data_IF_177943287892
#
_entry.id   IF_177943287892
#
_cell.length_a   1.000
_cell.length_b   1.000
_cell.length_c   1.000
_cell.angle_alpha   90.00
_cell.angle_beta   90.00
_cell.angle_gamma   90.00
#
_symmetry.space_group_name_H-M   'P 1'
#
loop_
_entity.id
_entity.type
_entity.pdbx_description
1 polymer ?
#
# COMPACT_ATOMS: atom_id res chain seq x y z
N UNK A 1 -6.63 37.26 -48.95
CA UNK A 1 -6.80 37.30 -47.61
C UNK A 1 -7.22 36.21 -47.53
N UNK A 2 -6.10 35.45 -46.71
CA UNK A 2 -6.75 34.06 -45.72
C UNK A 2 -6.05 33.59 -44.95
N UNK A 3 -4.67 33.71 -45.04
CA UNK A 3 -3.56 33.06 -44.44
C UNK A 3 -3.56 33.15 -42.82
N UNK A 4 -3.82 34.74 -42.64
CA UNK A 4 -3.84 35.45 -41.54
C UNK A 4 -5.10 35.12 -40.29
N UNK A 5 -6.36 34.43 -41.05
CA UNK A 5 -7.17 34.14 -40.21
C UNK A 5 -7.57 32.88 -39.74
N UNK A 6 -6.31 32.01 -40.52
CA UNK A 6 -6.09 30.57 -39.99
C UNK A 6 -5.21 30.10 -38.79
N UNK A 7 -4.86 31.37 -38.87
CA UNK A 7 -3.49 31.17 -37.48
C UNK A 7 -4.34 32.08 -36.77
N UNK A 8 -5.72 33.14 -36.81
CA UNK A 8 -6.14 33.81 -35.30
C UNK A 8 -6.81 32.73 -34.68
N UNK A 9 -7.63 31.70 -35.50
CA UNK A 9 -8.69 30.77 -35.25
C UNK A 9 -7.87 29.43 -34.46
N UNK A 10 -6.84 29.24 -34.68
CA UNK A 10 -5.99 28.38 -33.92
C UNK A 10 -5.57 29.08 -32.67
N UNK A 11 -5.42 30.61 -32.40
CA UNK A 11 -4.60 30.94 -30.87
C UNK A 11 -6.36 31.32 -30.04
N UNK A 12 -7.12 31.32 -30.66
CA UNK A 12 -8.30 31.81 -30.09
C UNK A 12 -9.19 30.65 -29.38
N UNK A 13 -9.17 29.07 -30.01
CA UNK A 13 -9.69 27.91 -30.06
C UNK A 13 -8.71 26.94 -29.48
N UNK A 14 -7.49 26.98 -29.47
CA UNK A 14 -6.08 26.36 -28.80
C UNK A 14 -6.40 26.65 -27.35
N UNK A 15 -7.33 25.63 -26.57
CA UNK A 15 -7.43 25.75 -25.09
C UNK A 15 -6.48 24.72 -25.01
N UNK A 16 -5.40 24.89 -23.98
CA UNK A 16 -4.35 23.94 -23.78
C UNK A 16 -5.05 23.07 -22.82
N UNK A 17 -5.06 21.50 -23.57
CA UNK A 17 -5.36 21.06 -22.57
C UNK A 17 -4.71 20.27 -21.92
N UNK A 18 -4.80 21.24 -20.62
CA UNK A 18 -3.86 20.91 -19.56
C UNK A 18 -4.18 19.50 -18.68
N UNK A 19 -4.10 18.47 -19.02
CA UNK A 19 -4.67 17.83 -18.43
C UNK A 19 -3.77 17.74 -17.05
N UNK A 20 -5.19 17.86 -15.75
CA UNK A 20 -4.72 17.69 -14.53
C UNK A 20 -3.12 16.85 -14.09
N UNK A 21 -2.20 17.18 -14.13
CA UNK A 21 -1.41 16.03 -13.79
C UNK A 21 -1.52 15.58 -11.89
N UNK A 22 -2.36 16.46 -11.22
CA UNK A 22 -2.59 16.38 -9.84
C UNK A 22 -3.59 14.80 -10.28
N UNK A 23 -2.87 13.73 -10.03
CA UNK A 23 -3.75 12.31 -9.68
C UNK A 23 -3.95 13.20 -8.34
N UNK A 24 -5.18 12.39 -8.00
CA UNK A 24 -5.47 12.98 -6.66
C UNK A 24 -4.88 11.77 -5.47
N UNK A 25 -4.43 12.39 -5.05
CA UNK A 25 -3.95 11.67 -3.66
C UNK A 25 -4.20 10.39 -3.13
N UNK A 26 -3.71 9.11 -3.09
CA UNK A 26 -4.38 7.77 -2.95
C UNK A 26 -5.11 7.91 -1.30
N UNK A 27 -4.58 8.66 -0.61
CA UNK A 27 -4.91 9.06 0.50
C UNK A 27 -4.40 10.68 1.46
N UNK A 28 -5.30 11.50 2.43
CA UNK A 28 -4.66 12.89 2.59
C UNK A 28 -4.03 13.06 3.99
N UNK A 29 -4.00 11.44 4.37
CA UNK A 29 -3.00 11.37 5.89
C UNK A 29 -2.85 10.01 6.37
N UNK A 30 -1.47 9.70 6.90
CA UNK A 30 -1.75 8.44 7.90
C UNK A 30 -2.96 8.00 8.11
N UNK A 31 -3.72 8.45 9.03
CA UNK A 31 -4.73 7.45 9.27
C UNK A 31 -5.82 7.84 8.35
N UNK A 32 -6.06 8.40 7.13
CA UNK A 32 -7.26 8.28 5.91
C UNK A 32 -6.12 6.98 5.16
N UNK A 33 -5.17 7.10 5.13
CA UNK A 33 -4.67 5.40 4.16
C UNK A 33 -5.13 4.52 5.18
N UNK A 34 -4.76 4.43 6.06
CA UNK A 34 -4.69 3.08 7.25
C UNK A 34 -6.76 2.63 7.01
N UNK A 35 -7.60 3.74 7.51
CA UNK A 35 -8.59 3.81 7.41
C UNK A 35 -9.39 2.92 5.99
N UNK A 36 -8.52 3.54 4.57
CA UNK A 36 -8.84 3.19 3.64
C UNK A 36 -8.49 1.80 3.10
N UNK A 37 -7.60 1.50 3.95
CA UNK A 37 -6.66 -0.01 4.05
C UNK A 37 -7.48 -1.21 4.95
N UNK A 38 -8.27 -0.41 6.42
CA UNK A 38 -9.58 -1.44 6.51
C UNK A 38 -10.56 -1.69 6.19
N UNK A 39 -10.97 -0.68 5.10
CA UNK A 39 -12.76 -0.74 4.24
C UNK A 39 -12.43 -1.70 3.04
N UNK A 40 -10.92 -2.06 2.61
CA UNK A 40 -10.91 -3.15 1.82
C UNK A 40 -10.49 -4.67 2.55
N UNK A 41 -11.10 -5.58 1.66
CA UNK A 41 -10.51 -7.04 1.98
C UNK A 41 -9.02 -7.23 1.31
N UNK A 42 -8.99 -7.09 -0.05
CA UNK A 42 -8.51 -7.43 -0.87
C UNK A 42 -6.74 -6.84 -0.54
N UNK A 43 -5.84 -8.09 -0.22
CA UNK A 43 -4.56 -7.58 0.16
C UNK A 43 -3.95 -6.35 -0.05
N UNK A 44 -3.15 -6.93 -1.84
CA UNK A 44 -3.31 -6.27 -2.78
C UNK A 44 -3.48 -4.46 -2.46
N UNK A 45 -4.43 -4.17 -2.38
CA UNK A 45 -4.92 -2.77 -2.17
C UNK A 45 -4.63 -2.56 -0.93
N UNK A 46 -4.58 -3.10 0.32
CA UNK A 46 -4.14 -2.73 0.91
C UNK A 46 -2.37 -2.51 1.52
N UNK A 47 -1.73 -3.34 0.98
CA UNK A 47 -0.37 -3.05 0.66
C UNK A 47 -0.13 -1.78 -0.13
N UNK A 48 -0.87 -1.45 -1.30
CA UNK A 48 -0.65 -0.64 -1.99
C UNK A 48 -0.73 1.09 -1.11
N UNK A 49 -2.07 1.17 -0.20
CA UNK A 49 -2.37 2.11 0.70
C UNK A 49 -1.77 1.93 1.87
N UNK A 50 -0.99 1.19 2.35
CA UNK A 50 -0.14 1.00 3.52
C UNK A 50 1.42 1.46 3.17
N UNK A 51 2.00 1.32 1.71
CA UNK A 51 2.84 1.70 1.39
C UNK A 51 2.67 3.22 0.90
N UNK A 52 1.87 3.53 0.51
CA UNK A 52 1.61 5.11 0.30
C UNK A 52 1.43 5.94 1.69
N UNK A 53 1.00 4.93 2.66
CA UNK A 53 1.10 5.69 3.96
C UNK A 53 2.30 5.65 4.65
N UNK A 54 3.28 4.85 4.44
CA UNK A 54 4.59 4.79 4.62
C UNK A 54 5.40 5.38 4.18
N UNK A 55 5.54 5.49 2.90
CA UNK A 55 6.24 6.46 2.10
C UNK A 55 6.20 8.31 1.88
N UNK A 56 4.92 8.80 2.31
CA UNK A 56 4.34 9.97 1.73
C UNK A 56 4.50 10.72 3.29
N UNK A 57 3.94 9.81 4.70
CA UNK A 57 3.43 10.49 5.72
C UNK A 57 4.54 9.95 7.16
N UNK A 58 5.48 9.06 6.96
CA UNK A 58 5.94 8.41 7.94
C UNK A 58 7.03 9.33 8.51
N UNK A 59 7.68 9.76 7.77
CA UNK A 59 9.02 10.78 7.97
C UNK A 59 8.79 11.76 9.68
N UNK A 60 7.51 12.24 9.68
CA UNK A 60 7.23 13.11 11.25
C UNK A 60 6.02 12.43 12.27
N UNK A 61 6.33 11.02 11.70
CA UNK A 61 4.95 10.66 12.93
C UNK A 61 5.55 9.89 13.60
N UNK A 62 5.31 9.76 15.18
CA UNK A 62 5.84 9.27 16.25
C UNK A 62 5.78 7.58 15.78
N UNK A 63 6.54 6.72 16.48
CA UNK A 63 6.90 5.33 16.04
C UNK A 63 5.31 4.33 16.27
N UNK A 64 5.19 4.92 17.31
CA UNK A 64 3.59 4.34 17.94
C UNK A 64 2.63 4.21 17.02
N UNK A 65 2.47 5.13 16.45
CA UNK A 65 1.84 5.17 15.16
C UNK A 65 2.30 4.90 14.31
N UNK A 66 3.21 4.17 13.54
CA UNK A 66 3.90 3.41 12.43
C UNK A 66 3.35 1.90 13.09
N UNK A 67 3.59 1.54 14.23
CA UNK A 67 3.48 0.12 13.97
C UNK A 67 2.41 -0.93 13.89
N UNK A 68 1.30 0.03 14.32
CA UNK A 68 0.00 -0.35 13.60
C UNK A 68 0.03 -1.13 12.15
N UNK A 69 0.26 0.20 11.49
CA UNK A 69 0.37 0.46 10.26
C UNK A 69 1.12 -1.02 9.34
N UNK A 70 2.37 -1.20 10.16
CA UNK A 70 3.72 -1.89 9.54
C UNK A 70 2.79 -3.43 9.99
N UNK A 71 2.10 -3.92 11.29
CA UNK A 71 1.65 -4.77 11.49
C UNK A 71 0.76 -5.40 10.32
N UNK A 72 0.07 -4.73 10.07
CA UNK A 72 -1.28 -4.66 9.17
C UNK A 72 -0.25 -5.08 7.60
N UNK A 73 0.65 -4.18 7.54
CA UNK A 73 0.94 -4.47 6.11
C UNK A 73 1.85 -5.35 5.35
N UNK A 74 2.31 -6.10 6.80
CA UNK A 74 3.34 -7.76 6.97
C UNK A 74 2.28 -8.48 6.68
N UNK A 75 1.35 -8.43 6.96
CA UNK A 75 -0.25 -9.64 7.18
C UNK A 75 -0.21 -9.72 5.73
N UNK A 76 -0.58 -8.49 5.23
CA UNK A 76 -1.36 -8.54 3.82
C UNK A 76 -0.49 -9.39 2.92
N UNK A 77 0.98 -8.32 2.78
CA UNK A 77 2.45 -9.36 2.29
C UNK A 77 2.37 -10.54 2.37
N UNK A 78 2.08 -11.08 3.52
CA UNK A 78 2.28 -12.31 3.51
C UNK A 78 1.05 -13.26 2.78
N UNK A 79 0.02 -12.85 3.11
CA UNK A 79 -1.13 -13.62 2.59
C UNK A 79 -1.52 -13.70 1.13
N UNK A 80 -1.09 -12.27 0.36
CA UNK A 80 -0.88 -12.09 -0.62
C UNK A 80 0.24 -13.15 -1.70
N UNK A 81 1.35 -12.95 -0.75
CA UNK A 81 2.47 -13.69 -1.70
C UNK A 81 1.61 -15.19 -1.40
N UNK A 82 0.89 -15.48 -0.62
CA UNK A 82 0.98 -16.80 -0.51
C UNK A 82 -0.33 -17.31 -1.34
N UNK A 83 -0.68 -16.30 -2.07
CA UNK A 83 -2.03 -16.46 -3.22
C UNK A 83 -3.09 -16.24 -2.58
N UNK A 84 -3.65 -15.90 -1.25
CA UNK A 84 -4.73 -15.04 -0.93
C UNK A 84 -4.85 -14.30 -1.38
N UNK A 85 -6.11 -13.45 -1.72
CA UNK A 85 -6.40 -12.43 -2.04
C UNK A 85 -7.41 -10.98 -1.53
N UNK A 86 -7.57 -11.78 -0.46
CA UNK A 86 -8.54 -11.66 0.59
C UNK A 86 -9.85 -11.04 -0.26
N UNK A 87 -10.81 -11.80 -1.46
CA UNK A 87 -11.49 -11.85 -1.75
C UNK A 87 -12.73 -12.53 -0.86
N UNK A 88 -13.48 -11.67 -0.35
CA UNK A 88 -15.10 -12.49 0.67
C UNK A 88 -16.24 -12.74 -0.58
N UNK A 89 -16.23 -12.85 -1.95
CA UNK A 89 -17.76 -13.41 -2.82
C UNK A 89 -17.04 -14.75 -2.86
N UNK A 90 -18.35 -14.73 -3.23
CA UNK A 90 -19.01 -16.43 -3.04
C UNK A 90 -17.94 -17.79 -3.46
N UNK A 91 -17.32 -17.49 -4.31
CA UNK A 91 -15.81 -18.37 -4.94
C UNK A 91 -14.59 -17.43 -4.31
N UNK A 92 -13.47 -18.63 -3.33
CA UNK A 92 -12.43 -17.80 -2.63
C UNK A 92 -11.60 -18.10 -4.11
N UNK A 93 -11.06 -17.00 -4.40
CA UNK A 93 -9.81 -16.63 -5.61
C UNK A 93 -8.36 -16.77 -4.86
N UNK A 94 -7.88 -17.65 -5.43
CA UNK A 94 -6.44 -17.76 -5.26
C UNK A 94 -5.97 -17.53 -6.13
N UNK A 95 -4.46 -16.83 -5.96
CA UNK A 95 -3.71 -16.35 -7.46
C UNK A 95 -2.37 -17.26 -7.31
N UNK A 96 -1.85 -17.82 -8.26
CA UNK A 96 -0.24 -18.34 -8.38
C UNK A 96 0.60 -17.26 -8.77
N UNK A 97 1.32 -16.48 -8.18
CA UNK A 97 2.42 -15.63 -8.04
C UNK A 97 3.66 -15.99 -8.57
N UNK A 98 4.67 -14.98 -9.99
CA UNK A 98 5.92 -15.88 -10.27
C UNK A 98 6.65 -15.51 -8.86
N UNK A 99 7.43 -16.31 -9.30
CA UNK A 99 8.71 -16.41 -8.34
C UNK A 99 9.11 -15.29 -7.73
N UNK A 100 9.78 -14.75 -8.78
CA UNK A 100 10.16 -13.16 -8.68
C UNK A 100 9.47 -12.25 -7.62
N UNK A 101 8.08 -12.19 -7.89
CA UNK A 101 6.81 -11.56 -7.09
C UNK A 101 6.86 -11.74 -5.89
N UNK A 102 7.39 -12.96 -5.57
CA UNK A 102 7.25 -14.23 -4.06
C UNK A 102 8.41 -13.37 -3.59
N UNK A 103 9.23 -13.39 -3.86
CA UNK A 103 10.84 -13.28 -3.43
C UNK A 103 10.79 -11.71 -3.25
N UNK A 104 10.04 -10.76 -3.95
CA UNK A 104 10.11 -9.62 -3.89
C UNK A 104 9.07 -9.11 -2.75
N UNK A 105 8.07 -10.03 -2.45
CA UNK A 105 7.22 -9.55 -1.25
C UNK A 105 7.68 -10.11 0.00
N UNK A 106 8.33 -11.52 -0.17
CA UNK A 106 9.16 -11.96 1.24
C UNK A 106 10.37 -10.78 1.68
N UNK A 107 11.03 -10.11 0.79
CA UNK A 107 11.92 -9.58 1.41
C UNK A 107 11.39 -8.08 2.34
N UNK A 108 10.05 -7.61 1.65
CA UNK A 108 9.29 -6.30 2.41
C UNK A 108 8.56 -7.16 3.81
N UNK A 109 8.22 -8.19 3.71
CA UNK A 109 7.32 -8.32 4.62
C UNK A 109 9.40 -8.87 5.86
N UNK A 110 10.23 -9.10 5.57
CA UNK A 110 11.19 -9.49 6.42
C UNK A 110 11.90 -7.44 6.68
N UNK A 111 11.91 -6.94 5.86
CA UNK A 111 12.07 -5.95 6.16
C UNK A 111 11.03 -5.01 7.65
N UNK A 112 9.89 -5.59 7.02
CA UNK A 112 8.32 -5.39 8.20
C UNK A 112 8.92 -5.77 9.75
N UNK A 113 8.96 -6.48 9.70
CA UNK A 113 9.38 -7.82 10.58
C UNK A 113 10.77 -7.07 11.30
N UNK A 114 11.84 -6.81 10.91
CA UNK A 114 13.37 -6.10 11.29
C UNK A 114 12.53 -4.74 11.95
N UNK A 115 11.67 -3.96 11.38
CA UNK A 115 11.43 -2.59 11.90
C UNK A 115 10.40 -3.11 13.10
N UNK A 116 9.54 -3.82 12.58
CA UNK A 116 9.16 -4.28 14.50
C UNK A 116 9.28 -4.72 15.57
N UNK A 117 10.48 -5.63 15.32
CA UNK A 117 11.40 -6.49 16.23
C UNK A 117 12.18 -5.10 16.70
N UNK A 118 12.86 -4.25 15.95
CA UNK A 118 13.73 -3.25 16.34
C UNK A 118 12.99 -2.43 17.16
N UNK A 119 11.68 -1.90 17.34
CA UNK A 119 10.76 -1.35 17.94
C UNK A 119 9.81 -2.18 18.87
N UNK A 120 10.13 -3.38 19.33
CA UNK A 120 9.43 -3.91 20.48
C UNK A 120 8.23 -3.74 21.67
N UNK A 121 9.48 -2.75 22.38
CA UNK A 121 9.11 -1.51 22.80
C UNK A 121 7.91 -0.79 22.96
N UNK A 122 7.81 -0.91 22.14
CA UNK A 122 6.56 0.09 21.89
C UNK A 122 5.26 -0.62 21.65
N UNK A 123 5.04 -1.92 21.14
CA UNK A 123 4.33 -2.54 21.09
C UNK A 123 3.04 -2.72 22.16
N UNK A 124 1.83 -2.61 22.11
CA UNK A 124 0.84 -3.23 23.11
C UNK A 124 1.02 -4.86 23.45
N UNK A 125 0.19 -5.25 24.22
CA UNK A 125 0.35 -6.84 24.64
C UNK A 125 -0.43 -7.30 23.47
N UNK A 126 -1.25 -6.92 22.87
CA UNK A 126 -2.10 -7.60 21.72
C UNK A 126 -1.11 -7.28 20.15
N UNK A 127 -0.24 -6.43 20.29
CA UNK A 127 0.50 -6.21 19.00
C UNK A 127 1.53 -7.31 18.76
N UNK A 128 2.22 -7.20 20.26
CA UNK A 128 3.05 -8.38 20.31
C UNK A 128 2.79 -9.81 20.06
N UNK A 129 1.51 -10.10 20.70
CA UNK A 129 1.21 -11.54 20.34
C UNK A 129 0.66 -11.57 18.75
N UNK A 130 0.33 -10.40 18.07
CA UNK A 130 0.17 -10.09 16.43
C UNK A 130 1.95 -10.42 16.03
N UNK A 131 2.53 -9.95 16.38
CA UNK A 131 4.27 -9.97 15.96
C UNK A 131 4.27 -11.58 15.64
N UNK A 132 4.33 -11.89 17.02
CA UNK A 132 4.63 -13.49 16.88
C UNK A 132 4.05 -14.57 16.11
N UNK A 133 2.87 -13.96 15.74
CA UNK A 133 2.15 -15.03 14.83
C UNK A 133 2.11 -14.85 13.72
N UNK A 134 2.92 -13.34 13.43
CA UNK A 134 2.86 -13.15 11.61
C UNK A 134 4.53 -13.66 11.19
N UNK A 135 5.59 -13.83 12.35
CA UNK A 135 6.74 -14.67 12.20
C UNK A 135 6.65 -15.62 12.45
N UNK A 136 5.81 -16.47 12.48
CA UNK A 136 4.97 -17.92 12.26
C UNK A 136 5.14 -18.30 10.94
N UNK A 137 3.65 -17.22 10.33
CA UNK A 137 2.95 -17.45 9.47
C UNK A 137 4.39 -16.98 7.90
N UNK A 138 5.07 -16.03 8.55
CA UNK A 138 6.40 -15.53 7.62
C UNK A 138 7.28 -17.05 7.93
N UNK A 139 7.32 -18.05 8.47
CA UNK A 139 8.40 -18.61 8.65
C UNK A 139 7.50 -19.62 7.59
N UNK A 140 6.29 -20.11 8.05
CA UNK A 140 5.65 -21.31 7.57
C UNK A 140 5.95 -21.06 5.91
N UNK A 141 5.62 -19.93 5.32
CA UNK A 141 5.69 -19.40 4.07
C UNK A 141 6.83 -19.36 3.24
N UNK A 142 8.10 -19.65 3.52
CA UNK A 142 9.49 -19.97 3.45
C UNK A 142 9.28 -21.01 2.02
#
# INVERSE_FOLDING_TARGET
MNRILLLALFFVFGFPLLADSSSKPVCLSLSDCETKADATTIHRKKITLLNFALSEYAKNAPIEKLLPLYLKRVRSIILEANGDTGYKGEIVLKVSHKPEYKQSQRLKAEDDLKFLESNQNYLTSAQTSELAELQTLFSESK
#
